data_IF_281362460690
#
_entry.id   IF_281362460690
#
_cell.length_a   1.000
_cell.length_b   1.000
_cell.length_c   1.000
_cell.angle_alpha   90.00
_cell.angle_beta   90.00
_cell.angle_gamma   90.00
#
_symmetry.space_group_name_H-M   'P 1'
#
loop_
_entity.id
_entity.type
_entity.pdbx_description
1 polymer ?
#
# COMPACT_ATOMS: atom_id res chain seq x y z
N UNK A 1 5.89 -19.69 -19.10
CA UNK A 1 5.18 -19.41 -18.41
C UNK A 1 5.20 -18.43 -17.38
N UNK A 2 4.79 -17.53 -18.04
CA UNK A 2 4.76 -16.20 -16.53
C UNK A 2 3.42 -16.44 -16.05
N UNK A 3 3.64 -16.56 -14.95
CA UNK A 3 2.68 -16.68 -13.64
C UNK A 3 2.35 -15.02 -13.49
N UNK A 4 1.12 -14.44 -13.53
CA UNK A 4 0.86 -13.37 -13.68
C UNK A 4 -0.12 -14.00 -11.87
N UNK A 5 0.41 -12.93 -10.83
CA UNK A 5 -0.26 -13.03 -9.89
C UNK A 5 -1.28 -11.74 -10.06
N UNK A 6 -2.83 -12.38 -9.54
CA UNK A 6 -3.60 -11.93 -9.79
C UNK A 6 -3.85 -10.85 -8.68
N UNK A 7 -3.51 -9.01 -8.87
CA UNK A 7 -3.71 -8.29 -8.08
C UNK A 7 -4.54 -7.21 -8.94
N UNK A 8 -5.78 -6.38 -8.16
CA UNK A 8 -6.16 -5.97 -9.27
C UNK A 8 -6.18 -4.38 -9.89
N UNK A 9 -5.06 -4.26 -9.47
CA UNK A 9 -4.03 -2.92 -10.45
C UNK A 9 -3.11 -3.92 -11.38
N UNK A 10 -3.29 -4.55 -12.95
CA UNK A 10 -2.66 -4.82 -13.25
C UNK A 10 -0.88 -4.52 -12.97
N UNK A 11 0.11 -5.42 -13.01
CA UNK A 11 1.37 -4.85 -13.31
C UNK A 11 1.73 -4.79 -14.60
N UNK A 12 1.51 -3.60 -15.23
CA UNK A 12 1.46 -3.24 -17.00
C UNK A 12 2.75 -3.01 -17.44
N UNK A 13 4.03 -2.00 -16.22
CA UNK A 13 4.59 -2.16 -16.69
C UNK A 13 5.96 -2.97 -16.72
N UNK A 14 6.88 -3.19 -17.94
CA UNK A 14 7.86 -4.18 -18.24
C UNK A 14 9.11 -4.19 -16.59
N UNK A 15 9.17 -3.01 -16.84
CA UNK A 15 10.09 -2.54 -15.54
C UNK A 15 9.59 -3.78 -14.13
N UNK A 16 8.94 -3.43 -13.62
CA UNK A 16 8.14 -4.08 -12.62
C UNK A 16 8.06 -5.70 -12.78
N UNK A 17 7.84 -6.17 -14.04
CA UNK A 17 8.35 -8.09 -13.95
C UNK A 17 9.82 -8.27 -13.76
N UNK A 18 10.83 -7.21 -14.20
CA UNK A 18 11.99 -7.73 -13.87
C UNK A 18 12.50 -7.68 -12.53
N UNK A 19 12.17 -6.38 -11.57
CA UNK A 19 12.15 -6.61 -10.40
C UNK A 19 11.86 -7.73 -9.08
N UNK A 20 12.38 -8.33 -8.30
CA UNK A 20 11.44 -9.20 -7.23
C UNK A 20 10.71 -8.55 -6.65
N UNK A 21 10.79 -7.30 -5.86
CA UNK A 21 9.45 -6.44 -5.15
C UNK A 21 9.22 -5.37 -5.96
N UNK A 22 8.20 -5.20 -5.82
CA UNK A 22 7.07 -4.01 -6.27
C UNK A 22 6.34 -2.85 -5.14
N UNK A 23 6.84 -1.90 -4.47
CA UNK A 23 5.62 -1.41 -3.82
C UNK A 23 5.96 0.30 -4.64
N UNK A 24 4.41 0.13 -4.12
CA UNK A 24 3.76 1.73 -5.24
C UNK A 24 3.25 2.80 -3.61
N UNK A 25 3.70 3.64 -3.26
CA UNK A 25 3.14 5.04 -2.86
C UNK A 25 2.41 5.78 -3.24
N UNK A 26 1.60 6.43 -3.20
CA UNK A 26 -0.24 7.11 -3.74
C UNK A 26 -0.40 7.65 -2.38
N UNK A 27 -0.64 9.01 -3.26
CA UNK A 27 -1.58 9.67 -2.86
C UNK A 27 -3.03 9.59 -2.76
N UNK A 28 -4.18 9.47 -1.57
CA UNK A 28 -5.42 9.44 -2.18
C UNK A 28 -6.31 10.44 -1.78
N UNK A 29 -7.38 10.94 -2.05
CA UNK A 29 -8.38 11.23 -1.28
C UNK A 29 -8.79 11.48 0.28
N UNK A 30 -9.41 11.54 1.06
CA UNK A 30 -10.01 11.14 2.15
C UNK A 30 -11.15 11.27 2.40
N UNK A 31 -12.05 10.88 3.65
CA UNK A 31 -13.22 11.29 3.16
C UNK A 31 -13.84 12.55 3.03
N UNK A 32 -12.71 14.49 3.15
CA UNK A 32 -13.05 15.36 2.34
C UNK A 32 -12.01 15.22 1.32
N UNK A 33 -12.73 15.61 0.12
CA UNK A 33 -11.77 15.70 -1.16
C UNK A 33 -10.54 16.85 -1.17
N UNK A 34 -10.39 17.80 -0.05
CA UNK A 34 -9.64 18.73 -0.10
C UNK A 34 -8.72 18.11 0.92
N UNK A 35 -8.54 16.47 1.46
CA UNK A 35 -7.53 16.11 2.23
C UNK A 35 -7.10 14.94 1.39
N UNK A 36 -5.50 14.58 1.81
CA UNK A 36 -5.07 13.54 1.04
C UNK A 36 -4.03 12.73 2.04
N UNK A 37 -4.21 11.81 2.35
CA UNK A 37 -3.90 10.45 3.03
C UNK A 37 -2.18 10.48 1.93
N UNK A 38 -1.39 9.61 2.31
CA UNK A 38 0.09 8.70 2.13
C UNK A 38 -0.48 7.49 2.28
N UNK A 39 -0.35 6.67 1.43
CA UNK A 39 -0.87 5.16 1.50
C UNK A 39 0.35 4.27 0.41
N UNK A 40 0.84 3.02 1.35
CA UNK A 40 1.53 2.00 0.43
C UNK A 40 1.24 1.18 0.18
N UNK A 41 1.00 0.63 -1.06
CA UNK A 41 0.63 -0.65 -1.16
C UNK A 41 1.36 -1.32 -1.51
N UNK A 42 2.00 -2.92 -1.61
CA UNK A 42 3.10 -4.26 -1.74
C UNK A 42 1.97 -4.88 -2.99
N UNK A 43 3.01 -4.57 -3.97
CA UNK A 43 1.93 -5.03 -5.63
C UNK A 43 2.45 -6.44 -5.84
N UNK A 44 4.15 -6.60 -5.03
CA UNK A 44 4.92 -8.10 -5.64
C UNK A 44 6.01 -8.11 -4.58
N UNK A 45 5.85 -8.91 -4.17
CA UNK A 45 7.53 -9.84 -3.27
C UNK A 45 7.60 -11.13 -3.71
N UNK A 46 8.49 -11.35 -5.19
CA UNK A 46 8.74 -12.91 -5.13
C UNK A 46 9.08 -13.93 -4.14
N UNK A 47 8.27 -15.02 -4.27
CA UNK A 47 8.92 -16.17 -3.44
C UNK A 47 8.34 -15.64 -1.73
N UNK A 48 7.58 -14.70 -1.00
CA UNK A 48 7.45 -14.35 0.15
C UNK A 48 5.83 -13.96 0.05
N UNK A 49 5.20 -14.25 1.39
CA UNK A 49 3.86 -13.48 1.35
C UNK A 49 4.02 -12.03 1.82
N UNK A 50 2.87 -11.13 1.59
CA UNK A 50 2.78 -10.04 1.62
C UNK A 50 1.54 -9.47 2.20
N UNK A 51 1.92 -8.48 3.15
CA UNK A 51 0.40 -7.19 3.04
C UNK A 51 -0.55 -7.23 1.55
N UNK A 52 -1.62 -7.23 1.44
CA UNK A 52 -2.40 -7.48 0.39
C UNK A 52 -3.77 -6.09 0.23
N UNK A 53 -3.49 -5.75 1.31
CA UNK A 53 -4.51 -4.49 2.22
C UNK A 53 -3.72 -3.17 1.57
N UNK A 54 -4.17 -2.06 1.80
CA UNK A 54 -3.79 -0.41 1.85
C UNK A 54 -3.17 -0.29 2.20
N UNK A 55 -2.34 0.03 3.03
CA UNK A 55 -1.47 0.71 4.46
C UNK A 55 -1.42 1.90 4.53
N UNK A 56 -0.97 2.58 5.47
CA UNK A 56 -1.89 4.20 5.50
C UNK A 56 0.26 4.56 6.07
N UNK A 57 0.78 5.20 5.30
CA UNK A 57 2.10 5.69 5.96
C UNK A 57 2.16 7.14 6.28
N UNK A 58 2.68 7.34 7.24
CA UNK A 58 3.02 8.70 8.12
C UNK A 58 4.33 8.85 8.50
N UNK A 59 4.61 10.37 7.96
CA UNK A 59 6.14 11.15 9.06
C UNK A 59 5.83 11.31 9.90
N UNK A 60 6.99 11.15 11.14
CA UNK A 60 6.94 11.15 12.30
C UNK A 60 8.49 12.16 12.59
N UNK A 61 8.86 12.28 13.26
CA UNK A 61 10.01 12.89 13.78
C UNK A 61 11.18 12.07 13.74
N UNK A 62 10.76 10.91 13.91
CA UNK A 62 11.62 9.54 13.73
C UNK A 62 12.00 8.65 12.77
N UNK A 63 11.07 9.26 11.59
CA UNK A 63 10.85 8.64 10.21
C UNK A 63 9.55 8.34 9.38
N UNK A 64 9.55 7.32 9.36
CA UNK A 64 8.39 6.58 8.58
C UNK A 64 7.27 5.68 9.28
N UNK A 65 6.40 6.42 9.96
CA UNK A 65 5.38 5.18 10.13
C UNK A 65 4.47 4.45 9.70
N UNK A 66 3.98 3.00 9.46
CA UNK A 66 3.24 2.27 8.28
C UNK A 66 2.30 1.35 9.41
N UNK A 67 1.44 1.80 9.14
CA UNK A 67 0.13 1.28 9.94
C UNK A 67 -1.23 0.60 8.84
N UNK A 68 -1.85 -0.58 9.60
CA UNK A 68 -2.79 -1.19 8.50
C UNK A 68 -4.11 -0.23 8.65
N UNK A 69 -4.86 0.33 7.70
CA UNK A 69 -6.22 1.14 7.99
C UNK A 69 -7.18 0.42 8.05
N UNK A 70 -7.02 -0.57 8.34
CA UNK A 70 -8.43 -1.59 8.54
C UNK A 70 -8.30 -1.60 10.32
N UNK A 71 -7.36 -1.26 10.85
CA UNK A 71 -6.86 -1.37 12.65
C UNK A 71 -7.47 0.08 12.99
N UNK A 72 -7.11 1.44 12.45
CA UNK A 72 -7.31 2.02 13.17
C UNK A 72 -8.52 2.91 12.86
N UNK A 73 -9.55 2.87 11.85
CA UNK A 73 -10.72 2.80 12.41
C UNK A 73 -11.31 2.05 13.19
N UNK A 74 -11.22 0.81 13.98
CA UNK A 74 -11.76 0.38 15.30
C UNK A 74 -11.01 1.40 16.32
N UNK A 75 -10.09 1.77 16.24
CA UNK A 75 -9.35 2.81 17.56
C UNK A 75 -10.14 3.72 17.52
N UNK A 76 -10.70 4.47 16.43
CA UNK A 76 -10.82 6.18 16.12
C UNK A 76 -12.49 6.31 16.63
N UNK A 77 -13.60 5.30 17.03
CA UNK A 77 -14.47 4.39 17.16
C UNK A 77 -14.49 4.34 18.85
N UNK A 78 -13.93 4.77 19.78
CA UNK A 78 -14.19 4.79 21.08
C UNK A 78 -13.39 6.36 21.52
N UNK A 79 -13.30 7.17 21.72
CA UNK A 79 -13.76 8.52 21.94
C UNK A 79 -14.67 9.13 21.86
#
# INVERSE_FOLDING_TARGET
MIIGEESDTPITQLEDYMVDGVISMELKPLNNPSSYGNFLRIKKMRGTAHAKNVLRLNFTGDGISIADVGKMLQEGAEQ
#
